data_IF_006250345930
#
_entry.id   IF_006250345930
#
_cell.length_a   1.000
_cell.length_b   1.000
_cell.length_c   1.000
_cell.angle_alpha   90.00
_cell.angle_beta   90.00
_cell.angle_gamma   90.00
#
_symmetry.space_group_name_H-M   'P 1'
#
loop_
_entity.id
_entity.type
_entity.pdbx_description
1 polymer ?
#
# COMPACT_ATOMS: atom_id res chain seq x y z
N UNK A 1 -44.35 38.99 51.54
CA UNK A 1 -45.31 37.94 50.30
C UNK A 1 -44.23 37.92 49.32
N UNK A 2 -43.53 38.98 49.01
CA UNK A 2 -42.64 39.00 48.30
C UNK A 2 -41.11 38.06 48.40
N UNK A 3 -40.63 37.39 49.04
CA UNK A 3 -39.49 36.78 49.24
C UNK A 3 -40.21 35.43 48.97
N UNK A 4 -41.24 34.56 48.91
CA UNK A 4 -41.66 33.46 48.42
C UNK A 4 -41.68 33.40 47.07
N UNK A 5 -42.08 34.15 46.49
CA UNK A 5 -42.13 34.16 44.86
C UNK A 5 -40.37 34.45 44.22
N UNK A 6 -39.16 34.92 44.68
CA UNK A 6 -37.89 34.87 44.32
C UNK A 6 -37.43 33.76 44.78
N UNK A 7 -37.80 32.91 45.60
CA UNK A 7 -36.98 31.47 45.55
C UNK A 7 -37.79 30.73 44.99
N UNK A 8 -38.84 30.34 44.72
CA UNK A 8 -39.89 29.89 43.44
C UNK A 8 -39.35 30.00 42.05
N UNK A 9 -39.12 31.27 41.69
CA UNK A 9 -38.34 31.84 40.76
C UNK A 9 -36.82 31.50 40.08
N UNK A 10 -36.21 31.63 41.54
CA UNK A 10 -34.71 30.60 41.35
C UNK A 10 -34.78 29.26 41.02
N UNK A 11 -35.44 28.83 41.75
CA UNK A 11 -35.43 27.45 41.82
C UNK A 11 -36.06 26.76 40.48
N UNK A 12 -36.53 27.47 40.09
CA UNK A 12 -37.22 27.05 38.35
C UNK A 12 -36.21 27.42 37.17
N UNK A 13 -35.48 28.52 37.56
CA UNK A 13 -34.65 28.78 36.52
C UNK A 13 -33.49 27.77 36.76
N UNK A 14 -32.89 27.23 38.06
CA UNK A 14 -32.22 26.32 38.05
C UNK A 14 -32.20 25.06 37.41
N UNK A 15 -33.14 24.69 37.90
CA UNK A 15 -33.65 23.11 37.10
C UNK A 15 -34.26 23.34 35.52
N UNK A 16 -34.67 24.03 34.90
CA UNK A 16 -34.68 24.74 33.67
C UNK A 16 -33.02 24.31 32.79
N UNK A 17 -32.18 25.29 33.41
CA UNK A 17 -30.81 25.75 32.81
C UNK A 17 -30.03 24.08 33.02
N UNK A 18 -30.40 23.23 34.35
CA UNK A 18 -29.58 22.12 34.53
C UNK A 18 -30.20 20.96 33.99
N UNK A 19 -31.36 21.26 33.06
CA UNK A 19 -32.21 19.78 32.09
C UNK A 19 -31.70 20.38 31.04
N UNK A 20 -31.21 21.62 30.92
CA UNK A 20 -30.89 21.99 29.04
C UNK A 20 -29.42 21.42 28.91
N UNK A 21 -29.07 21.92 30.25
CA UNK A 21 -27.28 21.25 29.37
C UNK A 21 -27.11 19.45 29.93
N UNK A 22 -28.14 19.06 30.50
CA UNK A 22 -27.66 17.46 30.58
C UNK A 22 -28.31 17.11 29.59
N UNK A 23 -29.74 17.73 28.49
CA UNK A 23 -29.67 17.08 27.42
C UNK A 23 -28.71 17.71 25.99
N UNK A 24 -28.29 18.88 26.10
CA UNK A 24 -27.02 19.18 25.51
C UNK A 24 -25.77 18.21 25.42
N UNK A 25 -25.17 18.21 26.78
CA UNK A 25 -24.22 16.89 27.24
C UNK A 25 -24.38 15.70 26.65
N UNK A 26 -25.99 15.12 26.70
CA UNK A 26 -26.98 14.13 26.11
C UNK A 26 -26.81 13.88 24.40
N UNK A 27 -27.31 15.32 24.04
CA UNK A 27 -26.72 15.38 22.33
C UNK A 27 -25.20 15.17 22.00
N UNK A 28 -24.55 15.50 22.52
CA UNK A 28 -23.10 15.51 22.32
C UNK A 28 -22.23 14.60 22.92
N UNK A 29 -22.88 14.13 23.54
CA UNK A 29 -22.14 12.40 24.02
C UNK A 29 -22.65 11.56 22.77
N UNK A 30 -23.75 11.81 21.95
CA UNK A 30 -24.21 10.86 21.34
C UNK A 30 -23.64 10.95 19.83
N UNK A 31 -23.80 12.14 19.57
CA UNK A 31 -22.62 12.82 18.44
C UNK A 31 -21.51 11.93 18.16
N UNK A 32 -20.98 12.21 19.75
CA UNK A 32 -19.40 12.02 19.37
C UNK A 32 -19.60 9.88 19.31
N UNK A 33 -20.41 10.03 19.76
CA UNK A 33 -21.02 7.82 20.00
C UNK A 33 -20.97 7.46 18.26
N UNK A 34 -21.51 8.31 17.53
CA UNK A 34 -21.99 8.32 16.00
C UNK A 34 -20.27 8.28 15.53
N UNK A 35 -19.93 9.62 15.98
CA UNK A 35 -18.20 9.75 15.07
C UNK A 35 -17.35 8.61 15.80
N UNK A 36 -17.12 8.31 16.42
CA UNK A 36 -16.52 6.57 16.92
C UNK A 36 -16.60 5.57 16.24
N UNK A 37 -18.20 5.36 15.86
CA UNK A 37 -18.65 3.82 15.19
C UNK A 37 -18.33 4.60 13.82
N UNK A 38 -18.41 5.69 13.26
CA UNK A 38 -18.15 6.09 11.89
C UNK A 38 -16.45 5.72 11.39
N UNK A 39 -15.70 6.30 12.70
CA UNK A 39 -13.89 6.27 12.30
C UNK A 39 -13.48 5.15 12.73
N UNK A 40 -14.42 3.93 13.50
CA UNK A 40 -13.96 2.39 13.88
C UNK A 40 -14.28 1.61 12.19
N UNK A 41 -15.50 1.75 11.37
CA UNK A 41 -16.13 1.01 10.95
C UNK A 41 -14.79 1.60 9.59
N UNK A 42 -14.36 2.90 9.27
CA UNK A 42 -13.61 3.35 8.53
C UNK A 42 -11.98 2.63 8.66
N UNK A 43 -11.76 2.50 9.73
CA UNK A 43 -10.82 2.60 9.81
C UNK A 43 -10.48 1.01 9.27
N UNK A 44 -11.35 -0.43 10.23
CA UNK A 44 -11.89 -1.50 9.51
C UNK A 44 -11.70 -1.84 7.92
N UNK A 45 -12.14 -0.55 7.69
CA UNK A 45 -12.48 -1.02 5.50
C UNK A 45 -11.30 -1.08 5.55
N UNK A 46 -10.66 0.20 5.59
CA UNK A 46 -9.07 0.55 5.21
C UNK A 46 -7.82 -0.12 5.65
N UNK A 47 -8.16 -1.15 7.17
CA UNK A 47 -7.15 -2.52 7.17
C UNK A 47 -7.49 -3.13 6.11
N UNK A 48 -8.92 -3.75 6.12
CA UNK A 48 -9.22 -4.80 5.27
C UNK A 48 -8.54 -4.56 4.16
N UNK A 49 -8.99 -3.47 3.35
CA UNK A 49 -8.41 -3.38 1.93
C UNK A 49 -6.99 -3.52 2.04
N UNK A 50 -6.18 -2.57 3.09
CA UNK A 50 -4.80 -2.45 2.92
C UNK A 50 -4.43 -4.31 2.84
N UNK A 51 -5.12 -5.07 3.86
CA UNK A 51 -4.77 -6.79 4.05
C UNK A 51 -5.20 -7.29 2.18
N UNK A 52 -5.79 -7.06 1.95
CA UNK A 52 -6.21 -7.71 0.70
C UNK A 52 -4.96 -6.84 -0.89
N UNK A 53 -4.90 -5.98 -0.40
CA UNK A 53 -3.71 -5.37 -1.45
C UNK A 53 -2.28 -6.00 -1.16
N UNK A 54 -1.64 -6.37 -0.07
CA UNK A 54 -0.91 -7.32 0.69
C UNK A 54 -0.65 -8.58 0.07
N UNK A 55 -1.87 -9.07 0.17
CA UNK A 55 -2.11 -10.62 0.18
C UNK A 55 -1.91 -10.28 -1.97
N UNK A 56 -2.53 -9.76 -2.16
CA UNK A 56 -2.52 -9.61 -3.77
C UNK A 56 -0.67 -9.25 -4.30
N UNK A 57 -0.09 -8.08 -3.76
CA UNK A 57 1.26 -8.63 -4.22
C UNK A 57 1.75 -9.42 -3.78
N UNK A 58 1.17 -10.07 -2.77
CA UNK A 58 2.53 -11.38 -2.01
C UNK A 58 1.88 -12.62 -3.14
N UNK A 59 0.99 -12.70 -3.59
CA UNK A 59 0.70 -13.76 -4.62
C UNK A 59 1.28 -13.28 -5.96
N UNK A 60 1.35 -12.16 -6.56
CA UNK A 60 2.53 -11.62 -7.84
C UNK A 60 3.26 -11.63 -7.25
N UNK A 61 4.07 -11.34 -6.08
CA UNK A 61 5.59 -12.27 -6.09
C UNK A 61 5.86 -13.53 -6.68
N UNK A 62 4.73 -14.02 -5.48
CA UNK A 62 5.22 -15.19 -6.13
C UNK A 62 4.86 -16.05 -7.54
N UNK A 63 4.24 -15.41 -8.02
CA UNK A 63 4.07 -16.15 -9.27
C UNK A 63 5.07 -15.62 -9.94
N UNK A 64 5.81 -14.19 -10.02
CA UNK A 64 6.84 -13.84 -10.85
C UNK A 64 8.06 -14.41 -10.20
N UNK A 65 8.35 -15.19 -8.93
CA UNK A 65 9.70 -15.77 -8.54
C UNK A 65 9.30 -17.29 -8.99
N UNK A 66 8.34 -17.54 -9.79
CA UNK A 66 8.18 -18.97 -10.13
C UNK A 66 8.50 -18.65 -11.89
N UNK A 67 8.30 -18.15 -12.46
CA UNK A 67 8.26 -17.25 -14.30
C UNK A 67 10.01 -17.45 -13.80
N UNK A 68 10.91 -16.62 -13.15
CA UNK A 68 11.93 -16.36 -13.08
C UNK A 68 12.52 -17.95 -12.54
N UNK A 69 12.22 -18.30 -11.80
CA UNK A 69 12.71 -20.33 -11.42
C UNK A 69 12.52 -20.84 -12.80
N UNK A 70 11.32 -20.77 -13.70
CA UNK A 70 11.12 -21.32 -14.97
C UNK A 70 12.11 -20.64 -15.85
N UNK A 71 12.63 -19.63 -15.70
CA UNK A 71 13.39 -19.11 -16.98
C UNK A 71 12.85 -18.58 -17.84
N UNK A 72 11.65 -18.18 -17.67
CA UNK A 72 11.21 -17.18 -18.75
C UNK A 72 10.78 -15.68 -18.57
N UNK A 73 11.18 -15.20 -17.73
CA UNK A 73 11.92 -14.05 -17.27
C UNK A 73 13.21 -13.93 -17.16
N UNK A 74 14.18 -13.01 -18.35
CA UNK A 74 15.65 -12.43 -18.73
C UNK A 74 15.79 -11.19 -18.58
N UNK A 75 17.01 -11.08 -17.99
CA UNK A 75 17.92 -9.81 -18.09
C UNK A 75 17.38 -9.38 -19.66
N UNK A 76 17.36 -8.46 -20.50
CA UNK A 76 18.01 -7.95 -21.54
C UNK A 76 19.47 -7.90 -21.71
N UNK A 77 20.29 -8.74 -22.21
CA UNK A 77 21.34 -8.69 -22.30
C UNK A 77 22.05 -7.50 -23.34
N UNK A 78 22.79 -6.32 -22.60
CA UNK A 78 23.23 -5.94 -23.30
C UNK A 78 24.12 -6.14 -24.44
N UNK A 79 23.63 -6.35 -25.82
CA UNK A 79 24.64 -6.17 -27.17
C UNK A 79 25.67 -5.92 -27.02
N UNK A 80 26.51 -6.25 -26.52
CA UNK A 80 27.93 -5.15 -26.79
C UNK A 80 28.15 -5.62 -28.04
N UNK A 81 28.54 -4.27 -28.70
CA UNK A 81 28.36 -3.75 -30.28
C UNK A 81 30.16 -4.32 -30.63
N UNK A 82 30.14 -5.35 -30.82
CA UNK A 82 31.69 -6.34 -31.06
C UNK A 82 32.38 -5.05 -31.86
N UNK A 83 32.97 -4.28 -31.32
CA UNK A 83 33.48 -3.66 -32.48
C UNK A 83 34.05 -4.56 -33.49
N UNK A 84 33.69 -3.73 -35.03
CA UNK A 84 34.23 -4.67 -35.69
C UNK A 84 35.77 -5.06 -36.30
N UNK A 85 35.79 -6.56 -35.86
CA UNK A 85 37.43 -6.58 -36.28
C UNK A 85 38.17 -6.68 -36.96
N UNK A 86 39.28 -5.61 -36.88
CA UNK A 86 40.02 -5.38 -37.83
C UNK A 86 40.42 -6.46 -38.76
N UNK A 87 40.81 -6.61 -39.79
CA UNK A 87 41.24 -7.65 -40.89
C UNK A 87 42.76 -7.56 -40.70
N UNK A 88 42.88 -9.21 -39.88
CA UNK A 88 44.41 -9.93 -40.11
C UNK A 88 44.09 -11.41 -41.48
N UNK A 89 45.14 -11.22 -41.59
CA UNK A 89 45.26 -11.87 -42.86
C UNK A 89 45.34 -12.99 -42.14
N UNK A 90 44.08 -14.39 -43.38
CA UNK A 90 43.90 -15.70 -43.39
C UNK A 90 45.10 -16.12 -43.35
N UNK A 91 45.29 -17.58 -42.23
CA UNK A 91 46.08 -18.80 -43.17
C UNK A 91 44.74 -19.90 -43.16
N UNK A 92 45.01 -20.13 -44.37
CA UNK A 92 44.30 -21.51 -44.77
C UNK A 92 44.03 -23.02 -43.80
N UNK A 93 42.93 -23.63 -44.02
CA UNK A 93 43.05 -24.80 -43.04
C UNK A 93 42.36 -24.75 -41.10
N UNK A 94 40.96 -24.57 -41.35
CA UNK A 94 40.39 -25.09 -40.61
C UNK A 94 39.00 -25.70 -40.82
N UNK A 95 38.85 -26.83 -40.71
CA UNK A 95 37.46 -27.76 -40.51
C UNK A 95 36.81 -27.24 -39.85
N UNK A 96 35.17 -27.06 -40.68
CA UNK A 96 34.25 -26.77 -39.96
C UNK A 96 33.83 -27.73 -38.87
N UNK A 97 33.95 -27.13 -37.54
CA UNK A 97 34.07 -27.57 -36.09
C UNK A 97 32.29 -27.02 -36.23
N UNK A 98 31.53 -27.33 -36.88
CA UNK A 98 30.06 -27.18 -36.40
C UNK A 98 29.58 -26.85 -35.59
N UNK A 99 29.62 -25.83 -34.24
CA UNK A 99 29.50 -25.59 -33.47
C UNK A 99 28.02 -25.63 -33.13
N UNK A 100 27.93 -26.82 -31.78
CA UNK A 100 26.50 -26.98 -31.51
C UNK A 100 25.70 -26.07 -30.85
N UNK A 101 24.60 -25.47 -31.24
CA UNK A 101 24.03 -24.25 -29.88
C UNK A 101 23.84 -24.37 -29.01
N UNK A 102 24.84 -23.97 -28.08
CA UNK A 102 25.17 -23.73 -27.10
C UNK A 102 24.10 -23.83 -26.14
N UNK A 103 23.28 -25.16 -25.68
CA UNK A 103 22.39 -25.43 -24.93
C UNK A 103 22.43 -24.33 -23.65
N UNK A 104 23.55 -23.67 -23.38
CA UNK A 104 23.69 -23.19 -22.18
C UNK A 104 23.47 -21.87 -22.03
N UNK A 105 23.44 -21.21 -23.13
CA UNK A 105 23.08 -20.14 -23.29
C UNK A 105 21.49 -19.89 -23.10
N UNK A 106 20.79 -20.82 -23.13
CA UNK A 106 19.31 -20.76 -23.25
C UNK A 106 18.86 -20.67 -21.63
N UNK A 107 19.46 -21.33 -20.47
CA UNK A 107 19.46 -20.88 -19.18
C UNK A 107 19.96 -19.77 -18.77
N UNK A 108 19.19 -18.95 -17.62
CA UNK A 108 19.39 -18.05 -16.80
C UNK A 108 20.42 -18.46 -16.14
N UNK A 109 21.35 -18.33 -16.30
CA UNK A 109 22.92 -18.15 -15.17
C UNK A 109 21.98 -17.90 -13.57
N UNK A 110 22.61 -18.59 -12.70
CA UNK A 110 22.16 -18.40 -11.52
C UNK A 110 22.00 -17.04 -10.89
N UNK A 111 23.25 -16.57 -11.18
CA UNK A 111 23.65 -14.88 -11.03
C UNK A 111 22.33 -13.85 -11.36
N UNK A 112 22.06 -14.30 -12.54
CA UNK A 112 20.68 -13.60 -13.37
C UNK A 112 19.29 -13.77 -12.77
N UNK A 113 19.12 -15.13 -12.46
CA UNK A 113 18.02 -15.91 -11.24
C UNK A 113 18.13 -15.02 -9.75
N UNK A 114 19.16 -14.96 -9.35
CA UNK A 114 19.52 -14.39 -7.99
C UNK A 114 19.05 -12.40 -8.37
N UNK A 115 19.74 -12.14 -9.27
CA UNK A 115 19.37 -10.42 -9.73
C UNK A 115 17.75 -10.10 -9.57
N UNK A 116 17.33 -10.99 -10.71
CA UNK A 116 15.71 -10.76 -10.63
C UNK A 116 15.28 -10.90 -9.53
N UNK A 117 15.33 -12.25 -8.57
CA UNK A 117 14.71 -12.11 -7.25
C UNK A 117 14.74 -11.07 -6.55
N UNK A 118 16.18 -10.36 -6.76
CA UNK A 118 15.96 -9.43 -5.70
C UNK A 118 15.74 -7.70 -6.13
N UNK A 119 15.56 -7.84 -7.80
CA UNK A 119 14.40 -6.76 -8.30
C UNK A 119 13.06 -7.07 -7.65
N UNK A 120 12.77 -8.45 -7.77
CA UNK A 120 11.31 -8.29 -7.48
C UNK A 120 10.83 -8.28 -6.62
N UNK A 121 11.74 -8.45 -5.28
CA UNK A 121 11.92 -8.33 -3.78
C UNK A 121 11.37 -6.69 -3.64
N UNK A 122 12.37 -6.04 -4.48
CA UNK A 122 12.34 -4.38 -4.30
C UNK A 122 10.95 -4.19 -4.52
N UNK A 123 11.22 -4.46 -5.94
CA UNK A 123 9.36 -3.57 -6.18
C UNK A 123 8.27 -4.61 -5.53
N UNK A 124 7.93 -5.49 -4.81
CA UNK A 124 6.76 -5.64 -4.05
C UNK A 124 7.31 -5.51 -2.73
N UNK A 125 8.48 -4.69 -2.16
CA UNK A 125 8.29 -3.88 -1.04
C UNK A 125 8.21 -2.39 -1.44
N UNK A 126 8.26 -1.69 -2.75
CA UNK A 126 7.50 -1.03 -2.61
C UNK A 126 6.53 -0.50 -2.73
N UNK A 127 5.41 -1.25 -3.64
CA UNK A 127 4.02 -1.77 -3.65
C UNK A 127 3.07 -1.50 -2.50
N UNK A 128 4.20 -2.42 -1.17
CA UNK A 128 3.54 -2.51 -0.12
C UNK A 128 3.75 -1.02 0.86
N UNK A 129 4.75 -0.67 0.40
CA UNK A 129 5.06 0.62 1.14
C UNK A 129 3.91 1.95 0.00
N UNK A 130 3.64 1.87 -0.68
CA UNK A 130 3.18 2.63 -1.15
C UNK A 130 1.25 2.75 -0.93
N UNK A 131 0.93 1.39 -1.08
CA UNK A 131 -0.27 0.61 -0.48
C UNK A 131 -0.43 1.40 1.03
N UNK A 132 0.62 1.02 1.93
CA UNK A 132 0.33 1.69 3.27
C UNK A 132 0.71 3.03 3.46
N UNK A 133 1.22 3.47 2.70
CA UNK A 133 1.05 5.29 2.37
C UNK A 133 -0.34 6.02 1.61
N UNK A 134 -0.96 4.57 1.18
CA UNK A 134 -2.01 5.66 0.23
C UNK A 134 -3.62 5.37 1.44
N UNK A 135 -2.91 4.26 1.84
CA UNK A 135 -3.58 4.01 2.90
C UNK A 135 -3.76 4.90 4.41
N UNK A 136 -2.55 5.34 4.65
CA UNK A 136 -2.86 6.61 5.58
C UNK A 136 -2.99 7.48 5.28
N UNK A 137 -2.98 8.33 3.81
CA UNK A 137 -3.79 9.41 3.45
C UNK A 137 -4.96 9.43 2.89
N UNK A 138 -6.06 8.04 2.78
CA UNK A 138 -7.22 8.12 3.13
C UNK A 138 -7.71 8.00 4.23
N UNK A 139 -7.19 7.74 4.77
CA UNK A 139 -7.40 7.79 6.12
C UNK A 139 -7.38 9.02 6.88
N UNK A 140 -6.33 9.62 6.95
CA UNK A 140 -6.64 11.26 7.32
C UNK A 140 -7.65 11.73 6.63
N UNK A 141 -7.97 11.91 5.12
CA UNK A 141 -8.60 12.94 4.64
C UNK A 141 -10.17 12.52 5.33
N UNK A 142 -10.34 11.31 5.47
CA UNK A 142 -11.53 10.70 6.20
C UNK A 142 -11.89 11.20 7.30
N UNK A 143 -10.93 11.50 8.20
CA UNK A 143 -10.93 11.44 9.57
C UNK A 143 -11.11 13.35 9.42
N UNK A 144 -9.93 14.09 8.64
CA UNK A 144 -10.53 15.52 8.37
C UNK A 144 -11.66 15.66 7.99
N UNK A 145 -12.71 14.59 6.66
CA UNK A 145 -13.74 15.20 6.46
C UNK A 145 -15.18 15.00 7.62
N UNK A 146 -15.08 13.76 8.15
CA UNK A 146 -15.75 13.94 9.61
C UNK A 146 -15.54 15.35 10.13
N UNK A 147 -14.35 15.61 10.87
CA UNK A 147 -14.41 16.56 11.87
C UNK A 147 -14.70 17.81 11.49
N UNK A 148 -14.99 18.00 9.66
CA UNK A 148 -14.98 19.16 9.34
C UNK A 148 -16.55 19.48 8.79
N UNK A 149 -17.10 17.79 8.44
CA UNK A 149 -18.52 17.92 8.19
C UNK A 149 -19.55 18.18 9.61
N UNK A 150 -19.05 18.14 10.15
CA UNK A 150 -19.73 18.30 12.02
C UNK A 150 -19.76 19.97 12.15
N UNK A 151 -19.46 20.76 11.26
CA UNK A 151 -19.73 22.06 11.84
C UNK A 151 -21.04 22.82 10.75
#
# INVERSE_FOLDING_TARGET
>A
LFVGTYFFGYDKGWNKRDAEMKAEIAKKNEEARQTEQKLTEQINTTATKLQETTNAVTQKQSDLNRLIAAGRVRLPTPSCVQAPASPAPAPANSTETRSEPNRQADQASDAERATLQAIAEIIAQGDRNTAALNACVDSYNQMRDLLNGNK
#
